data_IF_310057938638
#
_entry.id   IF_310057938638
#
_cell.length_a   1.000
_cell.length_b   1.000
_cell.length_c   1.000
_cell.angle_alpha   90.00
_cell.angle_beta   90.00
_cell.angle_gamma   90.00
#
_symmetry.space_group_name_H-M   'P 1'
#
loop_
_entity.id
_entity.type
_entity.pdbx_description
1 polymer ?
#
# COMPACT_ATOMS: atom_id res chain seq x y z
N UNK A 1 22.17 43.24 -35.46
CA UNK A 1 21.54 43.49 -34.14
C UNK A 1 20.56 42.23 -33.53
N UNK A 2 21.10 41.95 -32.57
CA UNK A 2 20.54 40.88 -31.45
C UNK A 2 18.64 41.38 -31.15
N UNK A 3 18.11 41.21 -31.38
CA UNK A 3 16.33 41.51 -30.85
C UNK A 3 16.40 40.90 -29.32
N UNK A 4 16.64 41.69 -28.65
CA UNK A 4 16.34 41.62 -27.54
C UNK A 4 14.83 41.29 -26.91
N UNK A 5 14.22 40.08 -25.93
CA UNK A 5 13.11 39.33 -25.62
C UNK A 5 12.45 40.98 -25.14
N UNK A 6 11.25 41.24 -25.13
CA UNK A 6 10.54 42.60 -24.64
C UNK A 6 10.01 42.05 -23.47
N UNK A 7 10.00 42.88 -22.17
CA UNK A 7 9.64 42.37 -20.65
C UNK A 7 8.51 41.56 -20.76
N UNK A 8 7.36 42.41 -21.80
CA UNK A 8 5.91 42.38 -21.76
C UNK A 8 5.97 41.16 -22.60
N UNK A 9 6.19 40.47 -23.41
CA UNK A 9 6.39 39.24 -23.80
C UNK A 9 6.60 38.05 -22.74
N UNK A 10 7.23 38.16 -21.58
CA UNK A 10 7.56 37.30 -20.46
C UNK A 10 6.67 37.86 -19.47
N UNK A 11 5.89 38.48 -19.22
CA UNK A 11 4.98 39.06 -18.33
C UNK A 11 3.70 38.25 -18.97
N UNK A 12 3.12 38.57 -19.96
CA UNK A 12 2.02 37.48 -20.79
C UNK A 12 2.44 36.58 -20.60
N UNK A 13 3.48 35.52 -20.95
CA UNK A 13 4.01 34.21 -20.91
C UNK A 13 3.61 33.48 -19.25
N UNK A 14 4.09 34.27 -18.19
CA UNK A 14 4.17 34.06 -16.53
C UNK A 14 2.75 33.87 -16.35
N UNK A 15 2.09 35.13 -16.84
CA UNK A 15 0.75 35.27 -16.37
C UNK A 15 -0.23 33.83 -17.46
N UNK A 16 0.03 33.62 -18.00
CA UNK A 16 -0.74 32.32 -18.64
C UNK A 16 -0.44 31.19 -17.73
N UNK A 17 0.75 30.82 -17.81
CA UNK A 17 1.58 29.76 -17.10
C UNK A 17 1.06 29.74 -15.39
N UNK A 18 0.83 30.58 -15.29
CA UNK A 18 0.05 30.84 -13.48
C UNK A 18 -1.26 29.99 -13.47
N UNK A 19 -2.22 30.61 -14.48
CA UNK A 19 -3.78 30.65 -14.90
C UNK A 19 -3.42 28.56 -15.26
N UNK A 20 -2.89 28.00 -16.00
CA UNK A 20 -2.80 26.85 -16.44
C UNK A 20 -2.42 25.95 -15.06
N UNK A 21 -0.87 26.21 -14.62
CA UNK A 21 -0.62 25.80 -13.25
C UNK A 21 -2.08 25.62 -12.40
N UNK A 22 -2.49 26.71 -11.69
CA UNK A 22 -3.49 26.89 -11.25
C UNK A 22 -4.47 25.45 -11.41
N UNK A 23 -4.82 25.10 -11.91
CA UNK A 23 -5.95 24.26 -12.68
C UNK A 23 -5.27 22.66 -12.78
N UNK A 24 -4.03 22.87 -12.95
CA UNK A 24 -3.16 21.58 -13.33
C UNK A 24 -2.91 21.00 -11.88
N UNK A 25 -2.49 21.66 -11.17
CA UNK A 25 -1.87 21.17 -10.03
C UNK A 25 -2.43 20.65 -9.17
N UNK A 26 -4.05 20.75 -8.69
CA UNK A 26 -4.89 20.21 -7.79
C UNK A 26 -5.21 18.82 -8.29
N UNK A 27 -5.44 18.70 -9.64
CA UNK A 27 -6.15 17.91 -10.77
C UNK A 27 -4.61 16.89 -10.64
N UNK A 28 -3.20 17.15 -10.73
CA UNK A 28 -2.08 16.50 -10.80
C UNK A 28 -2.05 15.41 -9.06
N UNK A 29 -2.17 16.11 -7.72
CA UNK A 29 -1.97 15.83 -6.87
C UNK A 29 -3.20 14.76 -6.63
N UNK A 30 -4.39 14.38 -7.14
CA UNK A 30 -5.45 13.81 -6.88
C UNK A 30 -5.08 12.41 -7.75
N UNK A 31 -4.45 12.67 -9.01
CA UNK A 31 -4.16 11.62 -9.69
C UNK A 31 -2.72 10.84 -9.21
N UNK A 32 -1.68 11.63 -8.47
CA UNK A 32 -0.73 10.95 -7.38
C UNK A 32 -1.07 10.03 -6.47
N UNK A 33 -2.56 10.81 -5.82
CA UNK A 33 -2.79 9.76 -4.66
C UNK A 33 -3.60 8.37 -5.28
N UNK A 34 -4.82 8.73 -6.29
CA UNK A 34 -5.60 7.44 -6.79
C UNK A 34 -4.13 6.00 -7.09
N UNK A 35 -2.96 6.89 -7.78
CA UNK A 35 -1.56 6.02 -7.92
C UNK A 35 -1.11 4.98 -6.95
N UNK A 36 -0.90 5.96 -5.64
CA UNK A 36 -0.90 5.39 -4.54
C UNK A 36 -1.55 4.53 -4.16
N UNK A 37 -3.11 4.68 -4.50
CA UNK A 37 -3.89 3.35 -3.62
C UNK A 37 -3.85 2.42 -4.88
N UNK A 38 -3.53 2.79 -6.00
CA UNK A 38 -3.46 1.39 -6.52
C UNK A 38 -2.05 0.55 -6.31
N UNK A 39 -0.95 1.05 -6.16
CA UNK A 39 -0.10 0.66 -5.83
C UNK A 39 -0.10 0.03 -4.61
N UNK A 40 -0.43 0.58 -3.57
CA UNK A 40 -1.23 -0.40 -1.94
C UNK A 40 -1.89 -1.72 -2.59
N UNK A 41 -3.24 -1.75 -3.46
CA UNK A 41 -3.86 -3.01 -3.91
C UNK A 41 -2.75 -3.83 -5.00
N UNK A 42 -1.78 -3.10 -5.67
CA UNK A 42 -1.28 -4.14 -6.45
C UNK A 42 -0.17 -5.05 -5.18
N UNK A 43 0.52 -4.49 -4.39
CA UNK A 43 1.40 -4.90 -3.31
C UNK A 43 0.25 -5.96 -2.53
N UNK A 44 -0.81 -5.53 -2.06
CA UNK A 44 -1.48 -6.59 -1.53
C UNK A 44 -1.77 -7.60 -2.12
N UNK A 45 -2.56 -7.89 -3.90
CA UNK A 45 -2.20 -8.73 -4.83
C UNK A 45 -0.67 -9.54 -4.80
N UNK A 46 -0.28 -8.75 -4.72
CA UNK A 46 1.63 -9.69 -4.45
C UNK A 46 1.59 -10.58 -3.04
N UNK A 47 1.22 -9.52 -2.13
CA UNK A 47 0.68 -10.60 -1.05
C UNK A 47 -0.31 -11.28 -0.91
N UNK A 48 -1.12 -11.66 -0.85
CA UNK A 48 -2.28 -12.67 -2.00
C UNK A 48 -1.40 -13.68 -2.28
N UNK A 49 -0.90 -13.71 -3.88
CA UNK A 49 0.09 -14.83 -3.94
C UNK A 49 0.65 -15.47 -3.59
N UNK A 50 1.89 -14.80 -2.54
CA UNK A 50 2.69 -15.26 -1.80
C UNK A 50 2.21 -16.15 -1.00
N UNK A 51 1.09 -15.91 -0.22
CA UNK A 51 0.32 -16.00 1.09
C UNK A 51 -0.26 -17.71 0.45
N UNK A 52 -1.14 -17.33 -0.54
CA UNK A 52 -1.72 -18.67 -1.60
C UNK A 52 -1.06 -19.58 -1.50
N UNK A 53 0.93 -18.96 -2.62
CA UNK A 53 1.69 -20.08 -2.85
C UNK A 53 1.81 -21.22 -1.64
N UNK A 54 2.20 -20.20 -0.04
CA UNK A 54 2.81 -20.89 0.75
C UNK A 54 1.90 -21.95 1.42
N UNK A 55 0.56 -21.49 0.89
CA UNK A 55 -0.76 -22.33 1.48
C UNK A 55 -0.88 -23.66 0.74
N UNK A 56 -0.50 -23.69 -0.64
CA UNK A 56 -0.55 -24.62 -1.25
C UNK A 56 0.95 -25.69 -1.19
N UNK A 57 1.71 -24.93 -0.90
CA UNK A 57 2.85 -25.80 0.07
C UNK A 57 2.63 -26.39 1.12
N UNK A 58 1.84 -25.78 1.82
CA UNK A 58 1.62 -26.24 3.28
C UNK A 58 0.19 -27.41 3.14
N UNK A 59 -0.31 -27.61 2.68
CA UNK A 59 -1.81 -28.69 2.57
C UNK A 59 -2.90 -27.84 2.57
N UNK A 60 -2.79 -26.74 2.35
CA UNK A 60 -3.82 -25.40 2.32
C UNK A 60 -4.16 -24.75 3.66
N UNK A 61 -2.98 -25.34 4.35
CA UNK A 61 -2.76 -24.42 5.97
C UNK A 61 -2.46 -23.09 5.96
N UNK A 62 -3.01 -21.79 6.37
CA UNK A 62 -2.84 -20.35 6.24
C UNK A 62 -1.44 -20.44 7.52
N UNK A 63 -0.44 -19.64 7.06
CA UNK A 63 0.76 -19.28 7.64
C UNK A 63 -0.02 -18.69 8.94
N UNK A 64 0.04 -19.28 10.52
CA UNK A 64 -1.17 -18.44 11.93
C UNK A 64 0.32 -18.11 12.41
N UNK A 65 1.27 -18.56 12.88
CA UNK A 65 2.11 -18.19 14.01
C UNK A 65 3.15 -17.01 13.59
N UNK A 66 4.24 -16.53 14.54
CA UNK A 66 5.11 -15.90 14.37
C UNK A 66 6.43 -16.43 13.94
N UNK A 67 6.48 -17.84 13.87
CA UNK A 67 7.50 -18.43 12.96
C UNK A 67 7.02 -18.52 11.58
N UNK A 68 5.94 -18.31 11.09
CA UNK A 68 5.21 -18.21 9.45
C UNK A 68 5.90 -16.67 9.14
N UNK A 69 5.62 -15.66 10.10
CA UNK A 69 5.89 -14.40 9.36
C UNK A 69 7.84 -14.31 8.74
N UNK A 70 8.85 -15.40 8.85
CA UNK A 70 10.00 -15.46 8.65
C UNK A 70 10.01 -16.02 7.26
N UNK A 71 8.81 -17.01 7.14
CA UNK A 71 8.48 -17.76 5.78
C UNK A 71 7.82 -16.86 4.85
N UNK A 72 6.93 -16.28 5.57
CA UNK A 72 6.09 -15.36 4.39
C UNK A 72 7.49 -13.88 3.87
N UNK A 73 8.41 -13.85 4.89
CA UNK A 73 8.98 -12.63 4.75
C UNK A 73 10.05 -12.84 3.95
N UNK A 74 10.21 -14.14 4.05
CA UNK A 74 11.28 -15.20 2.91
C UNK A 74 10.68 -14.61 1.11
N UNK A 75 9.23 -14.96 1.47
CA UNK A 75 8.72 -15.07 0.32
C UNK A 75 8.48 -13.85 -0.79
N UNK A 76 8.36 -12.84 -0.17
CA UNK A 76 7.63 -11.11 -0.45
C UNK A 76 9.27 -10.55 -0.99
N UNK A 77 8.84 -10.10 -2.02
CA UNK A 77 9.68 -9.05 -2.97
C UNK A 77 10.61 -8.07 -1.60
N UNK A 78 11.71 -8.09 -1.71
CA UNK A 78 12.52 -7.37 -0.89
C UNK A 78 12.74 -5.78 -0.88
N UNK A 79 12.34 -5.41 -2.26
CA UNK A 79 11.71 -4.19 -2.31
C UNK A 79 10.75 -3.77 -2.55
N UNK A 80 9.40 -4.58 -1.78
CA UNK A 80 8.31 -3.66 -1.42
C UNK A 80 8.43 -2.31 -0.89
N UNK A 81 7.86 -1.49 -1.38
CA UNK A 81 7.71 -0.08 -0.91
C UNK A 81 6.55 0.21 -0.72
N UNK A 82 6.56 0.63 0.43
CA UNK A 82 5.52 1.60 1.04
C UNK A 82 5.43 3.08 -0.30
N UNK A 83 3.93 3.41 -1.51
CA UNK A 83 3.88 3.89 -1.55
C UNK A 83 3.68 6.08 -1.89
N UNK A 84 3.47 5.75 -0.16
CA UNK A 84 3.33 7.33 0.47
C UNK A 84 4.85 7.92 0.98
N UNK A 85 5.60 6.68 1.78
CA UNK A 85 6.71 7.11 2.43
C UNK A 85 7.61 6.78 2.04
N UNK A 86 7.35 5.79 0.58
CA UNK A 86 8.63 5.06 0.06
C UNK A 86 10.09 4.24 0.66
N UNK A 87 9.28 3.79 1.90
CA UNK A 87 9.73 3.00 2.93
C UNK A 87 9.85 1.74 2.70
N UNK A 88 11.04 1.19 2.95
CA UNK A 88 11.05 -0.85 2.80
C UNK A 88 11.07 -1.54 3.94
N UNK A 89 10.79 -2.39 4.04
CA UNK A 89 10.41 -3.35 4.91
C UNK A 89 9.40 -3.59 5.85
N UNK A 90 9.69 -4.91 6.72
CA UNK A 90 8.53 -4.88 8.31
C UNK A 90 8.33 -3.31 9.07
N UNK A 91 7.17 -3.34 9.13
CA UNK A 91 6.49 -2.04 9.80
C UNK A 91 6.62 -0.65 9.31
N UNK A 92 6.91 -0.79 8.13
CA UNK A 92 7.20 0.36 7.38
C UNK A 92 6.64 0.34 6.19
N UNK A 93 6.79 -1.40 5.21
CA UNK A 93 5.68 -1.12 4.03
C UNK A 93 4.64 -2.52 4.28
N UNK A 94 4.84 -3.45 4.92
CA UNK A 94 4.58 -4.39 5.68
C UNK A 94 4.43 -4.92 6.58
N UNK A 95 3.65 -5.79 7.24
CA UNK A 95 3.64 -6.10 8.77
C UNK A 95 2.83 -7.46 8.79
N UNK A 96 3.42 -8.05 9.53
CA UNK A 96 2.86 -9.49 10.17
C UNK A 96 1.74 -8.93 11.70
N UNK A 97 0.79 -9.35 12.00
CA UNK A 97 -0.55 -9.77 13.04
C UNK A 97 -0.82 -10.96 13.33
N UNK A 98 -0.48 -11.83 14.39
CA UNK A 98 -0.64 -12.76 14.95
C UNK A 98 -1.94 -13.14 14.98
N UNK A 99 -2.54 -11.86 15.63
CA UNK A 99 -4.32 -11.56 15.65
C UNK A 99 -4.55 -10.81 15.05
N UNK A 100 -5.90 -10.55 14.65
CA UNK A 100 -6.40 -9.37 13.78
C UNK A 100 -7.41 -8.80 15.34
N UNK A 101 -7.60 -9.31 16.06
CA UNK A 101 -7.98 -8.54 17.34
C UNK A 101 -6.67 -7.55 17.87
N UNK A 102 -5.39 -7.86 17.66
CA UNK A 102 -4.61 -6.31 16.96
C UNK A 102 -3.50 -5.88 16.13
N UNK A 103 -4.60 -5.78 15.19
CA UNK A 103 -4.59 -5.20 13.87
C UNK A 103 -4.52 -3.94 13.95
N UNK A 104 -4.15 -3.12 15.23
CA UNK A 104 -4.24 -1.68 14.97
C UNK A 104 -3.36 -1.58 16.08
N UNK A 105 -1.91 -0.98 15.32
CA UNK A 105 -0.92 -0.04 15.95
C UNK A 105 0.01 -0.07 14.83
N UNK A 106 -0.12 0.98 14.12
CA UNK A 106 -0.15 2.75 14.79
C UNK A 106 -0.74 3.51 13.46
N UNK A 107 -2.38 3.91 13.96
CA UNK A 107 -3.41 4.31 13.80
C UNK A 107 -3.01 6.00 13.89
N UNK A 108 -1.58 6.42 13.30
CA UNK A 108 -1.54 7.61 12.94
C UNK A 108 0.29 7.93 12.05
N UNK A 109 0.75 6.88 11.60
CA UNK A 109 1.67 6.41 10.75
C UNK A 109 1.58 5.36 9.42
N UNK A 110 0.75 4.81 9.78
CA UNK A 110 0.46 3.46 9.23
C UNK A 110 0.03 4.15 6.90
N UNK A 111 0.35 5.25 6.89
CA UNK A 111 -0.14 5.08 5.56
C UNK A 111 0.29 4.60 4.65
N UNK A 112 0.01 3.62 3.56
CA UNK A 112 0.68 2.61 2.81
C UNK A 112 0.78 1.33 3.10
N UNK A 113 0.99 1.03 4.35
CA UNK A 113 1.41 -0.08 5.08
C UNK A 113 -0.06 -1.40 4.69
N UNK A 114 0.72 -2.29 4.42
CA UNK A 114 -0.11 -3.85 4.38
C UNK A 114 0.51 -4.42 5.41
N UNK A 115 -0.92 -5.04 6.26
CA UNK A 115 -1.08 -5.59 7.45
C UNK A 115 -1.30 -6.78 7.24
N UNK A 116 -0.73 -8.34 7.53
CA UNK A 116 -1.29 -9.63 6.97
C UNK A 116 -1.58 -10.57 8.20
N UNK A 117 -2.36 -11.24 8.08
CA UNK A 117 -2.51 -12.48 9.26
C UNK A 117 -3.50 -13.22 9.49
N UNK A 118 -3.84 -14.00 10.40
CA UNK A 118 -4.86 -14.90 10.92
C UNK A 118 -6.19 -14.05 11.92
N UNK A 119 -7.25 -14.42 11.74
CA UNK A 119 -8.42 -13.97 12.16
C UNK A 119 -8.15 -15.23 14.00
N UNK A 120 -7.70 -15.07 15.03
CA UNK A 120 -7.58 -16.00 16.19
C UNK A 120 -8.92 -15.62 16.92
N UNK A 121 -10.17 -15.53 16.81
CA UNK A 121 -10.89 -15.51 17.13
C UNK A 121 -11.68 -16.79 17.41
N UNK A 122 -11.04 -18.05 17.60
CA UNK A 122 -11.70 -19.38 18.14
C UNK A 122 -12.14 -20.42 17.50
N UNK A 123 -11.76 -20.92 16.82
CA UNK A 123 -12.08 -22.16 15.97
C UNK A 123 -11.38 -22.44 14.68
N UNK A 124 -10.80 -23.88 14.30
CA UNK A 124 -10.06 -24.46 13.03
C UNK A 124 -11.08 -24.27 12.07
N UNK A 125 -10.53 -22.82 11.26
CA UNK A 125 -11.07 -22.42 10.04
C UNK A 125 -10.68 -21.26 9.59
N UNK A 126 -9.52 -20.87 9.95
CA UNK A 126 -9.35 -19.16 10.44
C UNK A 126 -9.55 -18.56 8.70
N UNK A 127 -10.50 -17.47 8.45
CA UNK A 127 -10.12 -16.69 7.41
C UNK A 127 -8.09 -15.93 7.60
N UNK A 128 -7.82 -16.11 6.59
CA UNK A 128 -6.38 -15.44 6.55
C UNK A 128 -6.57 -13.71 6.14
N UNK A 129 -6.47 -12.69 6.91
CA UNK A 129 -6.58 -11.11 6.71
C UNK A 129 -5.72 -10.39 6.02
N UNK A 130 -5.87 -9.63 4.73
CA UNK A 130 -4.77 -8.52 4.02
C UNK A 130 -5.64 -7.35 4.07
N UNK A 131 -4.68 -6.53 4.84
CA UNK A 131 -5.60 -5.38 5.00
C UNK A 131 -4.31 -4.08 4.40
N UNK A 132 -5.09 -3.55 3.75
CA UNK A 132 -3.83 -2.28 2.99
C UNK A 132 -4.78 -0.91 3.14
N UNK A 133 -3.73 0.06 4.06
CA UNK A 133 -4.03 1.52 4.44
C UNK A 133 -3.70 2.47 3.25
N UNK A 134 -4.66 3.07 3.08
CA UNK A 134 -4.60 4.47 2.13
C UNK A 134 -4.28 5.38 2.73
N UNK A 135 -4.23 6.65 2.04
CA UNK A 135 -4.46 8.12 3.22
C UNK A 135 -4.94 8.14 4.20
N UNK A 136 -4.49 8.23 5.56
CA UNK A 136 -4.94 8.20 6.82
C UNK A 136 -6.59 8.85 7.03
N UNK A 137 -7.43 7.84 7.69
CA UNK A 137 -8.65 8.28 7.42
C UNK A 137 -9.61 7.52 6.52
N UNK A 138 -9.17 6.76 5.58
CA UNK A 138 -9.67 6.11 4.71
C UNK A 138 -9.63 4.92 5.19
N UNK A 139 -11.26 3.81 5.31
CA UNK A 139 -11.56 2.83 5.64
C UNK A 139 -10.47 1.66 4.96
N UNK A 140 -10.09 0.67 5.19
CA UNK A 140 -8.77 -0.20 5.24
C UNK A 140 -9.82 -0.96 3.66
N UNK A 141 -9.03 -0.99 2.78
CA UNK A 141 -9.20 -1.84 1.79
C UNK A 141 -8.74 -3.40 2.64
N UNK A 142 -10.01 -4.46 2.99
CA UNK A 142 -9.51 -5.60 3.64
C UNK A 142 -9.71 -6.62 2.32
N UNK A 143 -9.15 -7.76 2.03
CA UNK A 143 -8.89 -8.80 0.96
C UNK A 143 -8.83 -10.18 2.30
N UNK A 144 -10.32 -10.95 2.38
CA UNK A 144 -10.15 -12.45 3.35
C UNK A 144 -10.00 -13.48 2.12
N UNK A 145 -9.01 -14.68 2.39
CA UNK A 145 -8.93 -15.56 2.13
C UNK A 145 -9.30 -16.60 2.83
N UNK A 146 -10.35 -17.67 2.25
CA UNK A 146 -10.69 -18.71 3.31
C UNK A 146 -9.97 -19.84 2.57
N UNK A 147 -9.18 -20.87 3.38
CA UNK A 147 -9.15 -22.11 2.93
C UNK A 147 -10.09 -22.98 1.99
N UNK A 148 -9.51 -23.20 1.13
CA UNK A 148 -10.28 -24.76 -0.37
C UNK A 148 -11.56 -23.83 -1.04
N UNK A 149 -11.14 -22.54 -1.49
CA UNK A 149 -11.92 -21.93 -2.39
C UNK A 149 -10.53 -21.98 -3.42
#
# INVERSE_FOLDING_TARGET
MRKGFTLIELMVVVVIIGILAAIAIPNFVKTIDKAKVASVKSNMHTMQVTVEGISVDSMGVYPSNEAADNTIAHEIPSNMKNPYTQAIGKTLAWDFVADSTQASANAAGSQGIIVYGVNVAGGAGDNYNIRGYGKVALKPIDLILSPGQ
#
